data_IF_228998304960
#
_entry.id   IF_228998304960
#
_cell.length_a   1.000
_cell.length_b   1.000
_cell.length_c   1.000
_cell.angle_alpha   90.00
_cell.angle_beta   90.00
_cell.angle_gamma   90.00
#
_symmetry.space_group_name_H-M   'P 1'
#
loop_
_entity.id
_entity.type
_entity.pdbx_description
1 polymer ?
#
# COMPACT_ATOMS: atom_id res chain seq x y z
N UNK A 1 5.89 -13.43 -31.90
CA UNK A 1 5.18 -12.58 -31.61
C UNK A 1 5.76 -11.97 -30.44
N UNK A 2 6.90 -10.84 -29.98
CA UNK A 2 7.36 -10.10 -28.55
C UNK A 2 5.87 -9.66 -28.00
N UNK A 3 4.80 -10.30 -26.84
CA UNK A 3 3.72 -9.73 -26.43
C UNK A 3 4.10 -8.59 -25.83
N UNK A 4 3.56 -7.12 -26.08
CA UNK A 4 4.22 -5.98 -25.50
C UNK A 4 3.37 -6.17 -24.05
N UNK A 5 4.77 -5.65 -22.89
CA UNK A 5 4.11 -6.14 -21.26
C UNK A 5 3.41 -4.97 -20.99
N UNK A 6 2.55 -3.93 -21.71
CA UNK A 6 1.66 -3.17 -21.24
C UNK A 6 0.14 -3.99 -21.71
N UNK A 7 0.53 -4.58 -22.80
CA UNK A 7 -0.71 -5.63 -23.20
C UNK A 7 -0.80 -6.34 -22.18
N UNK A 8 -0.41 -7.04 -21.70
CA UNK A 8 0.10 -8.34 -21.21
C UNK A 8 -0.02 -7.51 -19.56
N UNK A 9 0.01 -6.88 -18.57
CA UNK A 9 -0.40 -6.22 -17.55
C UNK A 9 -2.10 -5.67 -18.02
N UNK A 10 -2.03 -5.37 -18.85
CA UNK A 10 -3.86 -4.66 -19.18
C UNK A 10 -4.83 -6.11 -19.33
N UNK A 11 -4.13 -6.94 -19.75
CA UNK A 11 -4.57 -8.49 -20.14
C UNK A 11 -4.97 -9.51 -18.42
N UNK A 12 -4.89 -8.78 -16.91
CA UNK A 12 -4.30 -9.44 -16.10
C UNK A 12 -5.67 -9.12 -15.50
N UNK A 13 -6.32 -10.57 -14.81
CA UNK A 13 -7.55 -10.36 -14.39
C UNK A 13 -7.58 -9.96 -13.11
N UNK A 14 -8.84 -8.89 -12.90
CA UNK A 14 -9.10 -7.90 -12.16
C UNK A 14 -10.41 -7.68 -11.56
N UNK A 15 -10.76 -7.64 -10.66
CA UNK A 15 -12.21 -7.49 -9.90
C UNK A 15 -12.22 -5.93 -9.82
N UNK A 16 -13.66 -5.03 -10.47
CA UNK A 16 -13.66 -3.91 -9.98
C UNK A 16 -13.84 -3.78 -8.29
N UNK A 17 -13.26 -2.89 -7.50
CA UNK A 17 -13.48 -2.63 -6.22
C UNK A 17 -13.32 -1.01 -6.76
N UNK A 18 -12.68 -0.37 -7.14
CA UNK A 18 -12.19 1.49 -7.15
C UNK A 18 -13.26 1.84 -8.23
N UNK A 19 -13.28 3.19 -8.14
CA UNK A 19 -13.14 3.73 -9.68
C UNK A 19 -11.41 4.67 -9.32
N UNK A 20 -11.25 4.47 -11.13
CA UNK A 20 -10.18 5.42 -11.42
C UNK A 20 -10.39 5.84 -12.56
N UNK A 21 -9.24 7.17 -12.70
CA UNK A 21 -7.99 6.95 -11.81
C UNK A 21 -8.13 7.76 -11.16
N UNK A 22 -7.89 7.80 -9.60
CA UNK A 22 -7.85 8.22 -8.51
C UNK A 22 -7.30 9.83 -8.44
N UNK A 23 -7.61 11.04 -7.80
CA UNK A 23 -7.50 12.29 -8.41
C UNK A 23 -5.95 12.63 -7.97
N UNK A 24 -5.67 13.73 -8.32
CA UNK A 24 -4.32 14.03 -8.32
C UNK A 24 -4.36 15.86 -7.99
N UNK A 25 -4.04 16.46 -6.44
CA UNK A 25 -4.70 17.80 -6.21
C UNK A 25 -3.07 18.29 -5.55
N UNK A 26 -2.81 19.42 -6.08
CA UNK A 26 -1.92 20.42 -5.80
C UNK A 26 -2.21 20.94 -3.91
N UNK A 27 -0.88 20.46 -3.34
CA UNK A 27 -0.73 20.92 -2.24
C UNK A 27 -0.03 22.56 -1.76
N UNK A 28 -1.14 23.45 -2.31
CA UNK A 28 -0.81 24.64 -1.95
C UNK A 28 -0.37 25.30 -1.01
N UNK A 29 -1.68 24.57 0.11
CA UNK A 29 -1.21 24.86 1.13
C UNK A 29 -0.06 24.60 2.31
N UNK A 30 0.28 23.45 1.85
CA UNK A 30 1.24 22.49 2.65
C UNK A 30 2.86 23.74 2.22
N UNK A 31 2.85 23.29 0.66
CA UNK A 31 3.70 24.64 0.46
C UNK A 31 4.20 25.92 0.48
N UNK A 32 2.86 26.90 0.69
CA UNK A 32 2.96 27.89 1.85
C UNK A 32 3.42 27.90 2.88
N UNK A 33 2.91 27.00 3.97
CA UNK A 33 3.33 26.96 5.41
C UNK A 33 4.78 26.05 5.38
N UNK A 34 5.41 25.45 4.17
CA UNK A 34 6.81 25.40 4.09
C UNK A 34 7.57 26.69 4.09
N UNK A 35 6.99 27.73 3.67
CA UNK A 35 7.61 29.02 2.81
C UNK A 35 7.88 28.59 1.80
N UNK A 36 7.98 28.12 0.77
CA UNK A 36 8.16 28.10 -0.59
C UNK A 36 8.76 26.39 -0.60
N UNK A 37 9.25 26.22 -1.81
CA UNK A 37 10.11 25.27 -2.21
C UNK A 37 9.84 24.13 -3.76
N UNK A 38 9.73 23.77 -4.06
CA UNK A 38 9.14 22.41 -5.12
C UNK A 38 8.00 22.47 -5.36
N UNK A 39 7.06 22.57 -5.98
CA UNK A 39 5.77 22.03 -6.48
C UNK A 39 5.18 20.58 -5.80
N UNK A 40 4.70 20.73 -4.93
CA UNK A 40 3.51 19.86 -4.15
C UNK A 40 2.45 19.39 -4.70
N UNK A 41 2.11 17.86 -5.17
CA UNK A 41 1.28 17.39 -5.30
C UNK A 41 0.66 15.97 -4.73
N UNK A 42 -0.80 16.13 -4.67
CA UNK A 42 -1.03 14.39 -3.87
C UNK A 42 -1.97 13.69 -5.15
N UNK A 43 -1.02 12.25 -4.91
CA UNK A 43 -2.10 11.29 -5.55
C UNK A 43 -3.18 10.76 -4.36
N UNK A 44 -4.15 10.68 -4.70
CA UNK A 44 -5.40 10.77 -3.67
C UNK A 44 -5.86 9.21 -3.65
N UNK A 45 -4.63 8.20 -3.35
CA UNK A 45 -5.30 6.61 -3.41
C UNK A 45 -6.38 6.14 -2.10
N UNK A 46 -6.49 7.54 -1.16
CA UNK A 46 -7.17 7.23 -0.07
C UNK A 46 -8.65 7.88 -0.30
N UNK A 47 -9.23 8.28 -1.31
CA UNK A 47 -9.97 8.86 -1.77
C UNK A 47 -10.43 7.43 -2.94
N UNK A 48 -10.30 6.40 -2.65
CA UNK A 48 -10.92 5.05 -3.33
C UNK A 48 -12.33 4.70 -1.79
N UNK A 49 -13.35 4.48 -3.15
CA UNK A 49 -14.42 4.48 -1.48
C UNK A 49 -14.79 3.04 -1.49
N UNK A 50 -14.25 1.98 -1.75
CA UNK A 50 -14.01 0.85 -1.16
C UNK A 50 -13.77 0.50 0.27
N UNK A 51 -14.83 0.74 1.11
CA UNK A 51 -14.51 0.11 2.42
C UNK A 51 -13.50 1.07 3.02
N UNK A 52 -13.49 2.44 3.25
CA UNK A 52 -13.18 3.31 3.31
C UNK A 52 -11.00 3.40 2.34
N UNK A 53 -11.19 2.42 1.27
CA UNK A 53 -9.99 3.00 0.60
C UNK A 53 -8.73 2.43 0.61
N UNK A 54 -7.96 3.39 0.03
CA UNK A 54 -6.69 2.97 0.15
C UNK A 54 -5.98 1.95 -0.18
N UNK A 55 -4.58 2.30 -0.50
CA UNK A 55 -3.66 1.46 -1.14
C UNK A 55 -3.51 -0.06 -1.45
N UNK A 56 -4.52 -0.73 -0.24
CA UNK A 56 -4.79 -2.66 -0.22
C UNK A 56 -6.12 -2.49 -1.26
N UNK A 57 -7.04 -2.00 -1.73
CA UNK A 57 -7.96 -1.92 -2.94
C UNK A 57 -6.94 -2.34 -4.27
N UNK A 58 -6.42 -1.40 -4.59
CA UNK A 58 -5.64 -1.83 -5.52
C UNK A 58 -4.56 -2.98 -5.76
N UNK A 59 -4.03 -3.66 -4.91
CA UNK A 59 -3.59 -5.09 -4.81
C UNK A 59 -4.74 -6.11 -5.01
N UNK A 60 -5.35 -5.98 -3.78
CA UNK A 60 -6.31 -7.31 -3.61
C UNK A 60 -7.37 -6.84 -4.98
N UNK A 61 -7.96 -6.22 -5.43
CA UNK A 61 -8.34 -6.47 -7.10
C UNK A 61 -7.67 -7.11 -8.08
N UNK A 62 -6.75 -7.39 -7.68
CA UNK A 62 -6.06 -8.74 -9.04
C UNK A 62 -5.62 -10.19 -7.79
N UNK A 63 -4.92 -9.52 -6.79
CA UNK A 63 -4.90 -11.16 -6.01
C UNK A 63 -6.34 -11.82 -5.60
N UNK A 64 -7.36 -10.78 -4.99
CA UNK A 64 -8.76 -11.56 -5.10
C UNK A 64 -9.51 -11.98 -6.36
N UNK A 65 -9.54 -11.38 -7.58
CA UNK A 65 -9.50 -12.01 -8.84
C UNK A 65 -8.88 -13.17 -8.74
N UNK A 66 -8.11 -13.49 -8.85
CA UNK A 66 -6.97 -14.93 -8.44
C UNK A 66 -7.41 -15.75 -7.35
N UNK A 67 -8.15 -15.35 -6.58
CA UNK A 67 -8.50 -16.29 -5.44
C UNK A 67 -9.79 -16.87 -6.22
N UNK A 68 -10.68 -15.77 -6.65
CA UNK A 68 -12.37 -16.15 -7.10
C UNK A 68 -12.19 -17.05 -8.38
N UNK A 69 -10.90 -17.03 -9.39
CA UNK A 69 -10.69 -17.59 -10.59
C UNK A 69 -10.78 -19.43 -9.98
N UNK A 70 -9.91 -19.32 -8.57
CA UNK A 70 -9.32 -20.59 -8.58
C UNK A 70 -10.91 -20.81 -7.76
N UNK A 71 -11.75 -20.17 -7.38
CA UNK A 71 -13.19 -20.42 -6.85
C UNK A 71 -12.85 -21.01 -5.04
N UNK A 72 -11.81 -20.25 -4.36
CA UNK A 72 -11.86 -20.05 -3.27
C UNK A 72 -13.05 -19.32 -2.51
N UNK A 73 -13.46 -20.24 -0.93
CA UNK A 73 -14.66 -20.18 -0.73
C UNK A 73 -14.29 -19.17 0.74
N UNK A 74 -12.89 -19.08 1.53
CA UNK A 74 -12.59 -18.58 2.24
C UNK A 74 -11.14 -17.70 2.02
N UNK A 75 -11.38 -16.67 2.35
CA UNK A 75 -9.58 -15.49 2.21
C UNK A 75 -9.45 -15.63 4.00
N UNK A 76 -7.77 -15.95 3.48
CA UNK A 76 -6.82 -15.95 5.08
C UNK A 76 -6.14 -15.18 4.57
N UNK A 77 -5.77 -13.72 6.07
CA UNK A 77 -4.43 -13.26 6.03
C UNK A 77 -4.49 -12.84 6.90
N UNK A 78 -3.46 -11.52 7.71
CA UNK A 78 -2.87 -11.28 8.53
C UNK A 78 -2.52 -9.87 8.89
N UNK A 79 -2.41 -9.17 9.78
CA UNK A 79 -2.44 -7.95 10.35
C UNK A 79 -2.04 -7.52 11.35
N UNK A 80 -2.33 -6.75 11.62
CA UNK A 80 -2.30 -5.81 13.48
C UNK A 80 -3.81 -5.81 13.46
N UNK A 81 -4.32 -5.42 15.02
CA UNK A 81 -5.61 -5.32 15.31
C UNK A 81 -6.29 -4.21 14.08
N UNK A 82 -5.08 -2.87 14.15
CA UNK A 82 -5.85 -1.71 13.11
C UNK A 82 -5.52 -1.87 11.76
N UNK A 83 -5.46 -3.39 11.17
CA UNK A 83 -4.53 -3.67 9.61
C UNK A 83 -5.66 -2.87 8.39
N UNK A 84 -5.00 -1.97 8.23
CA UNK A 84 -5.70 -1.16 6.96
C UNK A 84 -6.11 -2.58 5.65
N UNK A 85 -5.25 -3.48 5.34
CA UNK A 85 -5.29 -4.79 4.43
C UNK A 85 -6.04 -6.01 4.83
N UNK A 86 -6.07 -6.05 6.14
CA UNK A 86 -7.05 -7.19 7.11
C UNK A 86 -8.44 -6.54 6.55
N UNK A 87 -8.85 -5.54 6.70
CA UNK A 87 -10.43 -4.47 6.54
C UNK A 87 -10.77 -4.92 5.12
N UNK A 88 -9.71 -4.13 4.12
CA UNK A 88 -9.99 -4.40 2.58
C UNK A 88 -10.28 -5.98 2.37
N UNK A 89 -9.57 -7.19 3.13
CA UNK A 89 -9.66 -8.46 2.98
C UNK A 89 -11.12 -8.97 3.01
N UNK A 90 -11.42 -8.43 4.22
CA UNK A 90 -12.56 -8.78 5.05
C UNK A 90 -13.58 -8.01 4.10
N UNK A 91 -13.61 -7.09 3.54
CA UNK A 91 -14.87 -6.81 2.90
C UNK A 91 -15.04 -7.20 1.28
N UNK A 92 -13.64 -7.35 0.44
CA UNK A 92 -13.82 -8.10 -0.36
C UNK A 92 -14.56 -9.72 -0.21
N UNK A 93 -13.93 -10.44 0.68
CA UNK A 93 -14.81 -11.18 1.40
C UNK A 93 -16.43 -11.04 1.34
N UNK A 94 -17.16 -10.22 2.15
CA UNK A 94 -18.46 -9.77 2.22
C UNK A 94 -18.71 -9.80 0.87
N UNK A 95 -18.35 -8.99 0.27
CA UNK A 95 -19.11 -8.34 -1.21
C UNK A 95 -18.73 -9.94 -2.04
N UNK A 96 -18.27 -10.93 -1.52
CA UNK A 96 -18.35 -11.65 -2.88
C UNK A 96 -19.35 -12.94 -1.86
N UNK A 97 -19.70 -12.99 -0.76
CA UNK A 97 -19.60 -14.02 -0.25
C UNK A 97 -19.08 -15.46 0.03
N UNK A 98 -17.88 -14.74 0.39
CA UNK A 98 -16.94 -15.70 0.90
C UNK A 98 -16.66 -15.80 2.32
N UNK A 99 -16.55 -16.67 3.29
CA UNK A 99 -15.35 -15.98 4.40
C UNK A 99 -14.73 -15.81 4.69
N UNK A 100 -14.17 -14.77 5.48
CA UNK A 100 -12.81 -14.16 6.02
C UNK A 100 -12.38 -14.73 7.35
N UNK A 101 -11.23 -14.83 7.64
CA UNK A 101 -10.69 -15.55 8.33
C UNK A 101 -9.09 -14.71 9.00
N UNK A 102 -9.08 -13.75 9.66
CA UNK A 102 -7.91 -12.69 9.83
C UNK A 102 -7.31 -13.17 11.44
N UNK A 103 -5.99 -13.37 11.09
CA UNK A 103 -4.93 -13.48 11.71
C UNK A 103 -4.64 -12.32 12.65
N UNK A 104 -4.94 -11.83 13.55
CA UNK A 104 -4.75 -10.24 14.25
C UNK A 104 -3.20 -10.42 15.68
N UNK A 105 -2.06 -10.25 15.11
CA UNK A 105 -1.51 -10.20 16.60
C UNK A 105 -1.73 -8.56 17.67
N UNK A 106 -2.05 -9.17 18.81
CA UNK A 106 -2.58 -7.98 19.94
C UNK A 106 -3.51 -8.80 20.42
N UNK A 107 -3.76 -8.31 21.28
CA UNK A 107 -5.02 -8.14 22.20
C UNK A 107 -6.61 -8.29 21.84
N UNK A 108 -7.76 -8.77 21.81
CA UNK A 108 -8.78 -8.59 21.51
C UNK A 108 -9.40 -7.26 22.02
N UNK A 109 -9.64 -6.16 21.77
CA UNK A 109 -10.44 -4.96 22.20
C UNK A 109 -11.44 -5.68 22.90
N UNK A 110 -11.81 -4.62 24.24
CA UNK A 110 -12.93 -4.90 24.71
C UNK A 110 -14.32 -4.43 23.79
N UNK A 111 -13.33 -3.31 23.04
CA UNK A 111 -14.67 -2.67 22.30
C UNK A 111 -13.91 -2.07 21.19
N UNK A 112 -14.44 -2.61 20.17
CA UNK A 112 -13.75 -2.64 18.82
C UNK A 112 -14.25 -1.00 18.10
N UNK A 113 -13.10 -0.30 17.34
CA UNK A 113 -12.99 0.62 16.96
C UNK A 113 -12.20 0.55 15.71
N UNK A 114 -12.23 1.81 14.88
CA UNK A 114 -11.80 1.99 13.60
C UNK A 114 -11.67 0.38 12.58
N UNK A 115 -10.39 0.08 12.53
CA UNK A 115 -10.22 -1.11 11.08
C UNK A 115 -10.90 -2.78 12.39
N UNK A 116 -10.49 -2.74 13.08
CA UNK A 116 -11.32 -3.64 14.18
C UNK A 116 -13.00 -3.80 14.24
N UNK A 117 -13.66 -2.49 14.53
CA UNK A 117 -15.06 -2.77 14.15
C UNK A 117 -14.90 -3.02 12.66
N UNK A 118 -14.48 -2.16 11.68
CA UNK A 118 -15.26 -2.85 10.42
C UNK A 118 -15.06 -3.85 9.81
N UNK A 119 -13.78 -4.66 11.04
CA UNK A 119 -13.68 -5.99 10.51
C UNK A 119 -14.58 -6.86 11.19
N UNK A 120 -15.47 -6.64 12.65
CA UNK A 120 -16.67 -7.11 13.08
C UNK A 120 -17.73 -6.83 11.92
N UNK A 121 -18.24 -5.87 11.46
CA UNK A 121 -19.19 -5.29 10.86
C UNK A 121 -19.47 -6.11 9.19
N UNK A 122 -18.27 -6.27 9.13
CA UNK A 122 -18.08 -7.23 7.91
C UNK A 122 -17.60 -8.86 7.74
N UNK A 123 -18.42 -9.20 9.05
CA UNK A 123 -18.56 -10.58 9.69
C UNK A 123 -17.12 -11.43 9.51
N UNK A 124 -15.93 -10.20 9.49
CA UNK A 124 -14.68 -11.97 9.70
C UNK A 124 -14.44 -12.51 11.05
N UNK A 125 -13.75 -13.54 11.18
CA UNK A 125 -13.56 -13.92 12.02
C UNK A 125 -11.97 -13.77 12.26
N UNK A 126 -12.16 -13.51 13.68
CA UNK A 126 -10.37 -12.69 13.99
C UNK A 126 -10.00 -13.68 15.06
N UNK A 127 -8.25 -14.14 14.85
CA UNK A 127 -7.84 -15.04 15.75
C UNK A 127 -6.81 -14.44 15.89
N UNK A 128 -6.80 -13.89 17.29
CA UNK A 128 -5.49 -12.67 18.25
C UNK A 128 -4.44 -13.84 18.48
N UNK A 129 -3.41 -13.37 18.23
CA UNK A 129 -1.84 -13.86 18.51
C UNK A 129 -1.22 -12.80 18.99
N UNK A 130 -0.07 -14.04 19.64
CA UNK A 130 0.81 -12.88 20.79
C UNK A 130 1.66 -11.72 19.74
N UNK A 131 2.45 -11.88 18.74
CA UNK A 131 3.69 -11.66 18.25
C UNK A 131 3.11 -11.90 16.56
N UNK A 132 3.86 -11.30 16.33
CA UNK A 132 3.77 -10.93 14.21
C UNK A 132 4.57 -12.55 14.04
N UNK A 133 5.23 -12.99 14.44
CA UNK A 133 6.07 -13.92 14.11
C UNK A 133 5.33 -15.13 14.27
N UNK A 134 3.97 -15.17 15.13
CA UNK A 134 2.70 -16.25 14.97
C UNK A 134 1.87 -16.50 14.05
N UNK A 135 1.87 -14.86 13.20
CA UNK A 135 0.84 -14.66 12.02
C UNK A 135 1.09 -15.94 10.81
N UNK A 136 2.79 -16.30 10.20
CA UNK A 136 2.33 -16.96 9.59
C UNK A 136 2.22 -18.34 9.56
N UNK A 137 2.83 -19.09 10.78
CA UNK A 137 2.13 -20.51 11.35
C UNK A 137 0.73 -20.39 11.47
N UNK A 138 0.01 -19.97 12.43
CA UNK A 138 -1.53 -19.64 12.56
C UNK A 138 -2.30 -19.82 11.17
N UNK A 139 -1.57 -18.94 9.86
CA UNK A 139 -2.43 -18.92 9.01
C UNK A 139 -2.26 -20.22 7.81
N UNK A 140 -0.86 -20.62 8.20
CA UNK A 140 -0.46 -22.15 7.62
C UNK A 140 -1.65 -23.08 8.30
N UNK A 141 -1.69 -23.15 9.45
CA UNK A 141 -2.69 -24.36 10.26
C UNK A 141 -4.13 -24.57 9.88
N UNK A 142 -4.54 -22.45 9.88
CA UNK A 142 -5.73 -22.82 9.50
C UNK A 142 -6.31 -23.10 8.46
N UNK A 143 -5.35 -22.64 7.07
CA UNK A 143 -5.48 -23.07 6.06
C UNK A 143 -5.44 -24.62 5.90
N UNK A 144 -4.50 -25.55 6.53
CA UNK A 144 -4.62 -26.93 6.65
C UNK A 144 -5.50 -27.57 6.87
N UNK A 145 -6.23 -27.12 7.75
CA UNK A 145 -7.67 -27.45 8.78
C UNK A 145 -8.77 -26.94 8.04
N UNK A 146 -8.81 -25.62 6.99
CA UNK A 146 -10.10 -25.82 6.26
C UNK A 146 -9.81 -26.57 5.15
N UNK A 147 -8.84 -27.26 4.39
CA UNK A 147 -8.93 -27.94 3.36
C UNK A 147 -9.12 -29.45 3.81
N UNK A 148 -8.64 -29.43 5.04
CA UNK A 148 -9.07 -30.92 5.86
C UNK A 148 -10.41 -30.96 6.06
N UNK A 149 -11.00 -29.83 6.18
CA UNK A 149 -12.79 -29.69 6.14
C UNK A 149 -13.65 -30.12 4.59
N UNK A 150 -12.66 -30.43 3.66
CA UNK A 150 -13.45 -29.93 2.09
C UNK A 150 -13.53 -28.46 1.49
N UNK A 151 -13.26 -27.33 2.31
CA UNK A 151 -13.15 -26.37 2.23
C UNK A 151 -12.01 -25.75 1.09
N UNK A 152 -12.27 -25.01 0.76
CA UNK A 152 -11.02 -23.98 -0.51
C UNK A 152 -10.47 -22.65 -0.48
N UNK A 153 -9.48 -22.92 0.97
CA UNK A 153 -9.17 -21.29 1.19
C UNK A 153 -7.96 -20.64 0.82
N UNK A 154 -8.23 -19.28 0.28
CA UNK A 154 -6.94 -18.68 -0.44
C UNK A 154 -6.30 -18.09 0.85
N UNK A 155 -4.92 -18.01 0.99
CA UNK A 155 -3.66 -17.41 1.60
C UNK A 155 -3.33 -15.86 1.11
N UNK A 156 -3.54 -14.79 1.41
CA UNK A 156 -3.28 -13.55 1.23
C UNK A 156 -2.60 -13.06 1.98
N UNK A 157 -1.23 -13.41 1.68
CA UNK A 157 0.38 -12.73 2.18
C UNK A 157 -0.20 -11.00 3.03
N UNK A 158 0.23 -10.85 4.25
CA UNK A 158 0.17 -9.49 4.76
C UNK A 158 0.80 -8.15 3.19
N UNK A 159 -0.56 -7.32 3.33
CA UNK A 159 -0.65 -6.56 3.12
C UNK A 159 -0.80 -6.63 1.24
N UNK A 160 -1.01 -7.50 0.52
CA UNK A 160 -0.85 -8.32 -0.70
C UNK A 160 0.55 -7.81 -1.12
N UNK A 161 1.57 -7.86 -0.33
CA UNK A 161 2.58 -7.78 -1.30
C UNK A 161 3.11 -8.96 -2.08
N UNK A 162 2.67 -9.23 -2.89
CA UNK A 162 2.90 -10.17 -4.06
C UNK A 162 3.09 -9.49 -5.30
N UNK A 163 4.12 -10.16 -6.14
CA UNK A 163 4.65 -9.68 -7.74
C UNK A 163 2.98 -9.06 -7.98
N UNK A 164 1.88 -10.03 -8.06
CA UNK A 164 0.59 -10.06 -9.16
C UNK A 164 -0.04 -8.28 -8.19
N UNK A 165 -0.18 -8.64 -6.32
CA UNK A 165 -0.33 -7.22 -6.05
C UNK A 165 -0.24 -6.47 -6.44
N UNK A 166 1.61 -6.51 -6.73
CA UNK A 166 2.31 -5.14 -7.28
C UNK A 166 1.98 -4.28 -8.18
N UNK A 167 1.45 -5.41 -9.04
CA UNK A 167 0.55 -5.16 -10.63
C UNK A 167 -0.17 -3.78 -10.34
N UNK A 168 -1.08 -4.09 -9.15
CA UNK A 168 -1.78 -2.82 -9.16
C UNK A 168 -1.33 -1.53 -9.14
N UNK A 169 -0.13 -1.50 -8.42
CA UNK A 169 0.49 -0.05 -8.68
C UNK A 169 1.86 0.12 -9.86
N UNK A 170 1.73 -0.64 -10.36
CA UNK A 170 2.03 -0.32 -12.24
C UNK A 170 0.80 -0.34 -13.22
N UNK A 171 -0.29 -0.74 -12.74
CA UNK A 171 -1.67 0.08 -13.50
C UNK A 171 -1.84 1.42 -12.86
N UNK A 172 -1.37 1.72 -11.73
CA UNK A 172 -1.51 3.10 -11.71
C UNK A 172 -0.34 4.08 -11.49
N UNK A 173 0.47 3.75 -12.09
CA UNK A 173 1.33 4.29 -12.74
C UNK A 173 1.12 5.08 -13.93
N UNK A 174 0.71 4.03 -14.59
CA UNK A 174 -0.06 4.29 -15.93
C UNK A 174 -1.10 5.38 -15.91
N UNK A 175 -2.09 4.77 -14.82
CA UNK A 175 -3.16 6.26 -14.80
C UNK A 175 -2.39 7.40 -14.18
N UNK A 176 -1.20 7.53 -13.42
CA UNK A 176 -0.63 9.04 -13.01
C UNK A 176 0.10 9.84 -14.54
N UNK A 177 0.29 8.47 -15.61
CA UNK A 177 1.07 9.23 -16.54
C UNK A 177 0.37 9.72 -17.66
N UNK A 178 -1.21 9.20 -17.46
CA UNK A 178 -2.55 10.18 -18.20
C UNK A 178 -3.02 10.81 -17.94
N UNK A 179 -2.37 11.64 -16.65
CA UNK A 179 -3.05 12.66 -15.67
C UNK A 179 -2.33 13.88 -15.69
N UNK A 180 -0.94 13.85 -15.52
CA UNK A 180 -0.03 14.85 -15.38
C UNK A 180 1.18 14.50 -16.26
N UNK A 181 2.42 15.65 -16.19
CA UNK A 181 3.82 15.47 -16.47
C UNK A 181 4.61 14.45 -15.07
N UNK A 182 4.74 13.71 -15.50
CA UNK A 182 5.04 12.40 -14.48
C UNK A 182 6.41 13.68 -13.85
N UNK A 183 6.07 13.15 -12.03
CA UNK A 183 6.80 13.74 -11.40
C UNK A 183 8.38 13.47 -11.04
N UNK A 184 9.37 14.55 -10.79
CA UNK A 184 10.64 13.89 -10.73
C UNK A 184 10.65 13.17 -9.51
N UNK A 185 9.97 12.99 -8.07
CA UNK A 185 9.70 12.57 -7.15
C UNK A 185 8.60 11.95 -6.77
N UNK A 186 8.16 11.21 -6.36
CA UNK A 186 7.02 10.28 -5.71
C UNK A 186 7.47 9.93 -4.13
N UNK A 187 6.68 10.50 -3.15
CA UNK A 187 7.04 10.07 -1.53
C UNK A 187 5.65 8.90 -1.44
N UNK A 188 6.35 7.62 -0.69
CA UNK A 188 5.33 7.02 -0.32
C UNK A 188 5.30 6.19 0.75
N UNK A 189 4.74 6.23 2.02
CA UNK A 189 4.47 5.18 3.09
C UNK A 189 4.92 3.79 2.24
N UNK A 190 6.13 3.15 3.26
CA UNK A 190 6.37 1.51 2.62
C UNK A 190 6.43 0.61 4.36
N UNK A 191 6.13 -0.41 4.35
CA UNK A 191 6.38 -1.27 4.94
C UNK A 191 6.15 -2.69 4.23
N UNK A 192 4.65 -3.53 4.03
CA UNK A 192 5.42 -4.70 3.07
C UNK A 192 5.70 -4.84 2.02
N UNK A 193 6.42 -3.42 1.69
CA UNK A 193 7.21 -3.49 0.02
C UNK A 193 6.34 -3.35 -1.06
N UNK A 194 5.12 -4.08 -1.42
CA UNK A 194 4.65 -4.05 -2.55
C UNK A 194 4.15 -2.96 -3.47
N UNK A 195 3.80 -2.42 -2.74
CA UNK A 195 3.17 -0.51 -3.43
C UNK A 195 4.35 -0.10 -3.72
N UNK A 196 5.50 -0.22 -3.25
CA UNK A 196 6.90 0.44 -3.74
C UNK A 196 7.26 -0.33 -4.49
N UNK A 197 7.51 -1.65 -4.80
CA UNK A 197 7.66 -2.27 -5.99
C UNK A 197 6.84 -1.94 -6.82
N UNK A 198 5.31 -2.02 -6.64
CA UNK A 198 4.81 -1.60 -8.15
C UNK A 198 4.86 -0.36 -8.92
N UNK A 199 5.38 1.07 -8.04
CA UNK A 199 5.79 2.19 -8.04
C UNK A 199 6.78 1.95 -9.38
N UNK A 200 7.82 1.37 -8.47
CA UNK A 200 9.35 1.52 -9.02
C UNK A 200 9.33 0.47 -10.33
N UNK A 201 8.32 -0.31 -10.47
CA UNK A 201 8.19 -1.47 -11.61
C UNK A 201 6.99 -0.67 -12.32
N UNK A 202 6.69 0.27 -12.41
CA UNK A 202 5.61 0.80 -13.47
C UNK A 202 6.56 1.94 -13.47
N UNK A 203 6.93 2.62 -13.09
CA UNK A 203 7.79 3.80 -13.21
C UNK A 203 8.72 3.38 -14.82
N UNK A 204 9.13 2.71 -14.66
CA UNK A 204 10.46 1.62 -15.45
C UNK A 204 9.51 1.39 -16.96
N UNK A 205 8.43 0.55 -16.68
CA UNK A 205 7.96 0.37 -17.29
C UNK A 205 7.44 1.28 -18.06
N UNK A 206 6.90 2.28 -17.78
CA UNK A 206 6.60 3.79 -18.48
C UNK A 206 7.66 4.40 -19.30
N UNK A 207 9.05 3.75 -18.83
CA UNK A 207 10.21 4.76 -19.25
C UNK A 207 9.75 6.62 -18.35
N UNK A 208 9.55 6.48 -17.35
CA UNK A 208 9.85 7.47 -16.09
C UNK A 208 10.75 7.28 -15.39
N UNK A 209 11.52 8.84 -15.14
CA UNK A 209 13.10 9.10 -14.39
C UNK A 209 11.98 9.71 -12.91
N UNK A 210 11.32 9.40 -12.70
CA UNK A 210 10.85 9.42 -11.47
C UNK A 210 11.52 8.31 -10.60
N UNK A 211 12.05 9.69 -9.34
CA UNK A 211 12.77 8.97 -8.29
C UNK A 211 11.24 8.69 -7.21
N UNK A 212 11.57 7.14 -6.36
CA UNK A 212 10.71 6.65 -5.98
C UNK A 212 11.10 6.25 -4.82
N UNK A 213 10.81 7.56 -3.73
CA UNK A 213 11.44 7.46 -1.71
C UNK A 213 10.01 6.38 -1.14
N UNK A 214 9.86 5.46 -0.31
CA UNK A 214 9.51 4.81 -0.07
C UNK A 214 9.94 4.81 2.02
N UNK A 215 9.18 5.87 2.17
CA UNK A 215 9.37 5.88 4.01
C UNK A 215 8.97 4.72 5.04
N UNK A 216 9.72 3.95 5.30
CA UNK A 216 9.43 3.17 6.00
C UNK A 216 8.36 3.53 7.62
N UNK A 217 7.60 2.58 8.15
CA UNK A 217 6.58 2.75 8.82
C UNK A 217 7.28 1.98 10.05
N UNK A 218 8.28 0.99 9.92
CA UNK A 218 8.88 -0.11 11.00
C UNK A 218 9.76 -0.67 10.70
N UNK A 219 9.96 -1.65 9.36
CA UNK A 219 10.92 -1.96 8.51
C UNK A 219 12.03 -1.59 8.55
N UNK A 220 14.00 -1.72 8.54
CA UNK A 220 15.03 -1.58 8.39
C UNK A 220 15.36 -1.00 6.54
N UNK A 221 15.54 -0.33 5.95
CA UNK A 221 16.29 -0.08 4.74
C UNK A 221 16.20 -0.96 3.94
N UNK A 222 17.51 -1.58 4.51
CA UNK A 222 18.06 -3.16 4.11
C UNK A 222 17.26 -4.01 3.76
N UNK A 223 16.19 -4.24 4.45
CA UNK A 223 15.03 -5.31 4.67
C UNK A 223 14.29 -5.24 3.64
N UNK A 224 13.30 -4.05 3.64
CA UNK A 224 12.77 -3.45 2.45
C UNK A 224 13.51 -3.42 1.11
N UNK A 225 14.74 -3.18 0.89
CA UNK A 225 14.83 -3.23 -0.32
C UNK A 225 14.97 -4.51 -0.76
N UNK A 226 15.46 -5.46 -0.26
CA UNK A 226 15.29 -6.68 -0.73
C UNK A 226 14.41 -7.48 -1.06
N UNK A 227 13.18 -6.97 -0.22
CA UNK A 227 11.88 -7.30 -0.94
C UNK A 227 11.22 -6.53 -1.72
N UNK A 228 11.31 -5.62 -2.05
CA UNK A 228 11.34 -4.64 -3.18
C UNK A 228 12.36 -5.42 -4.25
N UNK A 229 13.19 -5.91 -4.73
CA UNK A 229 14.03 -6.49 -5.31
C UNK A 229 13.22 -7.60 -5.79
N UNK A 230 12.85 -8.56 -4.67
CA UNK A 230 12.30 -9.80 -4.96
C UNK A 230 11.16 -9.85 -6.17
N UNK A 231 10.33 -8.58 -5.42
CA UNK A 231 8.68 -8.20 -6.06
C UNK A 231 8.90 -7.77 -7.62
N UNK A 232 9.82 -6.73 -7.88
CA UNK A 232 10.36 -6.49 -9.09
C UNK A 232 10.40 -7.80 -10.51
N UNK A 233 11.73 -9.05 -9.42
CA UNK A 233 11.66 -9.35 -10.18
C UNK A 233 10.41 -11.03 -10.72
N UNK A 234 9.38 -10.79 -9.54
CA UNK A 234 8.60 -11.57 -10.08
C UNK A 234 7.28 -10.93 -10.85
N UNK A 235 7.51 -9.53 -10.77
CA UNK A 235 6.67 -8.35 -11.97
C UNK A 235 7.77 -9.10 -13.41
N UNK A 236 8.35 -8.80 -13.32
CA UNK A 236 9.14 -9.35 -14.28
C UNK A 236 8.38 -10.77 -15.17
N UNK A 237 8.54 -11.45 -14.15
CA UNK A 237 7.90 -12.85 -14.56
C UNK A 237 6.45 -12.69 -15.28
N UNK A 238 5.89 -11.90 -14.46
CA UNK A 238 4.36 -12.15 -15.21
C UNK A 238 4.38 -11.24 -16.22
N UNK A 239 5.08 -10.29 -16.17
CA UNK A 239 5.19 -9.41 -17.44
C UNK A 239 5.89 -10.39 -18.61
N UNK A 240 6.81 -11.62 -18.61
CA UNK A 240 7.26 -12.05 -19.96
C UNK A 240 8.57 -11.03 -19.97
N UNK A 241 9.15 -10.18 -19.41
CA UNK A 241 10.51 -9.67 -19.21
C UNK A 241 11.58 -10.32 -19.39
N UNK A 242 12.52 -9.75 -20.02
CA UNK A 242 14.17 -10.42 -19.83
C UNK A 242 14.16 -10.13 -18.15
N UNK A 243 14.99 -11.40 -17.74
CA UNK A 243 15.65 -10.97 -16.21
C UNK A 243 16.23 -9.47 -16.56
N UNK A 244 16.00 -8.69 -15.23
CA UNK A 244 16.51 -7.16 -15.04
C UNK A 244 15.82 -5.73 -16.01
N UNK A 245 15.04 -6.43 -16.84
CA UNK A 245 14.23 -5.15 -17.86
C UNK A 245 14.07 -3.88 -17.01
N UNK A 246 13.97 -3.94 -15.71
CA UNK A 246 12.95 -3.02 -15.20
C UNK A 246 14.57 -2.87 -13.75
N UNK A 247 15.66 -3.28 -14.06
CA UNK A 247 16.46 -2.83 -13.46
C UNK A 247 17.27 -1.43 -13.48
N UNK A 248 16.77 -1.04 -14.69
CA UNK A 248 17.46 0.06 -15.25
C UNK A 248 16.62 1.67 -14.40
N UNK A 249 17.36 2.52 -14.54
CA UNK A 249 16.03 3.55 -13.76
C UNK A 249 17.07 4.53 -12.72
N UNK A 250 16.38 5.16 -12.03
CA UNK A 250 17.05 5.85 -10.95
C UNK A 250 17.04 4.74 -9.76
N UNK A 251 17.59 4.97 -8.54
CA UNK A 251 18.15 4.20 -7.47
C UNK A 251 16.60 4.12 -6.77
N UNK A 252 16.29 2.72 -6.10
CA UNK A 252 15.12 2.52 -5.71
C UNK A 252 15.92 2.93 -3.96
N UNK A 253 14.93 3.85 -3.33
CA UNK A 253 15.36 4.85 -2.04
C UNK A 253 14.42 4.31 -0.98
N UNK A 254 15.02 3.60 -0.01
CA UNK A 254 14.05 3.43 1.34
C UNK A 254 14.55 4.18 2.31
N UNK A 255 14.07 5.25 3.41
CA UNK A 255 13.69 6.12 4.29
C UNK A 255 13.28 5.19 5.46
N UNK A 256 14.28 5.32 6.51
CA UNK A 256 13.62 3.97 7.70
C UNK A 256 13.82 4.91 9.17
N UNK A 257 14.42 6.49 8.96
CA UNK A 257 14.60 7.50 10.16
C UNK A 257 13.58 7.94 10.54
N UNK A 258 12.58 7.32 9.75
CA UNK A 258 11.27 8.72 10.28
C UNK A 258 9.97 7.23 10.96
N UNK A 259 10.92 6.41 11.38
CA UNK A 259 9.94 5.09 11.83
C UNK A 259 9.82 5.30 13.73
N UNK A 260 10.86 5.80 14.11
CA UNK A 260 10.30 6.20 15.64
C UNK A 260 10.35 5.02 16.56
N UNK A 261 9.32 4.59 17.23
CA UNK A 261 9.63 3.58 18.33
C UNK A 261 8.78 2.31 17.21
N UNK A 262 8.40 2.26 16.06
CA UNK A 262 8.40 1.59 15.51
C UNK A 262 6.74 1.55 15.31
N UNK A 263 6.42 0.33 14.72
CA UNK A 263 4.95 0.44 14.04
C UNK A 263 4.17 0.76 15.10
N UNK A 264 2.85 1.69 14.58
CA UNK A 264 1.54 1.71 15.34
C UNK A 264 1.83 2.93 16.29
N UNK A 265 3.50 3.31 16.54
CA UNK A 265 3.67 4.29 17.49
C UNK A 265 3.58 5.86 16.82
N UNK A 266 3.44 6.82 16.84
CA UNK A 266 3.57 8.08 16.33
C UNK A 266 4.60 8.73 16.88
N UNK A 267 5.24 9.54 16.11
CA UNK A 267 6.73 10.44 16.18
C UNK A 267 5.77 11.74 16.47
N UNK A 268 6.65 12.77 17.34
CA UNK A 268 6.31 14.32 17.16
C UNK A 268 6.36 15.06 15.52
N UNK A 269 7.16 14.18 14.70
CA UNK A 269 7.75 14.92 13.60
C UNK A 269 6.08 13.91 12.57
N UNK A 270 5.58 13.00 13.02
CA UNK A 270 4.46 12.74 12.15
C UNK A 270 3.36 12.88 12.63
N UNK A 271 3.19 13.46 13.61
CA UNK A 271 1.88 14.40 14.44
C UNK A 271 2.11 15.78 13.68
N UNK A 272 3.22 16.57 13.96
CA UNK A 272 3.37 17.72 13.47
C UNK A 272 2.91 17.41 11.29
N UNK A 273 3.30 16.85 11.33
CA UNK A 273 3.08 16.01 10.01
C UNK A 273 1.22 16.50 8.93
N UNK A 274 0.82 15.11 10.32
CA UNK A 274 -0.65 15.04 10.75
C UNK A 274 -1.29 16.38 10.57
N UNK A 275 -1.17 16.75 11.44
CA UNK A 275 -1.48 18.37 11.88
C UNK A 275 -1.84 19.54 10.91
N UNK A 276 -0.53 19.73 10.36
CA UNK A 276 0.06 20.58 8.72
C UNK A 276 -1.04 20.12 7.90
N UNK A 277 -0.74 18.84 7.37
CA UNK A 277 -1.81 18.66 6.20
C UNK A 277 -2.98 18.87 6.34
N UNK A 278 -3.68 18.39 7.70
CA UNK A 278 -5.06 18.46 8.00
C UNK A 278 -5.68 20.24 7.60
N UNK A 279 -4.47 21.13 8.70
CA UNK A 279 -4.96 22.39 8.45
C UNK A 279 -4.65 23.24 7.64
N UNK A 280 -4.07 22.32 6.78
CA UNK A 280 -3.20 23.70 4.96
C UNK A 280 -4.27 23.18 3.96
N UNK A 281 -4.37 21.71 4.18
CA UNK A 281 -5.41 21.50 2.74
C UNK A 281 -6.24 20.30 2.85
N UNK A 282 -6.80 20.43 4.25
CA UNK A 282 -7.79 19.28 4.37
C UNK A 282 -7.97 18.23 4.21
N UNK A 283 -6.98 17.32 4.59
CA UNK A 283 -6.31 15.73 4.12
C UNK A 283 -5.84 15.42 5.35
N UNK A 284 -6.47 14.04 5.74
CA UNK A 284 -6.59 13.48 6.74
C UNK A 284 -5.06 12.22 6.61
N UNK A 285 -3.95 12.05 7.72
CA UNK A 285 -2.78 11.05 7.33
C UNK A 285 -3.58 9.84 8.18
N UNK A 286 -2.98 9.16 8.06
CA UNK A 286 -2.95 7.49 8.94
C UNK A 286 -1.55 7.98 10.42
N UNK A 287 -1.73 7.51 11.59
CA UNK A 287 -0.73 7.76 12.58
C UNK A 287 0.22 7.48 12.00
N UNK A 288 -0.08 5.84 11.85
CA UNK A 288 1.23 4.53 11.53
C UNK A 288 1.94 5.09 10.36
N UNK A 289 1.39 5.11 8.97
CA UNK A 289 1.47 5.46 7.71
C UNK A 289 1.96 6.27 7.40
N UNK A 290 0.91 7.02 6.83
CA UNK A 290 1.00 8.41 5.83
C UNK A 290 1.73 9.63 6.36
N UNK A 291 1.46 9.40 7.86
CA UNK A 291 1.98 10.49 8.87
C UNK A 291 3.30 10.73 8.64
N UNK A 292 3.93 9.24 8.73
CA UNK A 292 5.81 9.58 8.87
C UNK A 292 6.41 9.79 7.48
N UNK A 293 5.43 9.91 6.60
CA UNK A 293 5.77 9.41 5.52
C UNK A 293 5.91 11.22 4.72
N UNK A 294 4.65 11.25 4.83
CA UNK A 294 4.54 13.28 5.12
C UNK A 294 5.82 14.10 6.05
N UNK A 295 5.91 13.13 7.22
CA UNK A 295 7.08 13.65 7.79
C UNK A 295 8.27 13.84 7.27
N UNK A 296 8.70 12.95 6.54
CA UNK A 296 10.09 12.86 5.74
C UNK A 296 9.86 13.71 4.08
N UNK A 297 8.98 13.80 3.87
CA UNK A 297 8.64 14.71 2.73
C UNK A 297 9.27 15.96 3.19
N UNK A 298 7.97 16.48 4.42
CA UNK A 298 8.37 18.08 4.86
C UNK A 298 9.87 18.33 5.54
N UNK A 299 10.25 17.50 6.07
CA UNK A 299 11.75 17.66 6.28
C UNK A 299 12.48 17.64 5.11
N UNK A 300 12.67 16.98 4.26
CA UNK A 300 13.35 16.99 2.82
C UNK A 300 13.02 18.18 1.85
N UNK A 301 12.13 18.95 1.88
CA UNK A 301 11.47 20.27 1.70
C UNK A 301 13.02 21.30 2.62
N UNK A 302 12.10 20.82 3.88
CA UNK A 302 13.07 22.06 4.68
C UNK A 302 14.62 22.53 4.71
N UNK A 303 14.54 20.82 4.47
CA UNK A 303 16.46 20.71 4.47
C UNK A 303 16.84 20.95 3.29
N UNK A 304 16.03 21.70 2.27
CA UNK A 304 16.31 21.28 0.83
C UNK A 304 17.13 20.52 -0.27
N UNK A 305 16.39 19.25 0.11
CA UNK A 305 16.99 18.09 -0.59
C UNK A 305 15.95 18.17 -1.63
N UNK A 306 14.75 18.41 -1.98
CA UNK A 306 14.13 18.57 -3.10
C UNK A 306 14.62 20.43 -3.93
N UNK A 307 14.85 20.18 -5.27
CA UNK A 307 15.38 21.37 -6.36
C UNK A 307 14.12 22.61 -6.07
N UNK A 308 13.47 23.52 -6.12
CA UNK A 308 12.80 24.30 -6.56
C UNK A 308 12.02 24.18 -7.80
N UNK A 309 12.74 23.56 -8.37
CA UNK A 309 11.91 23.50 -10.12
C UNK A 309 11.66 21.90 -10.20
N UNK A 310 11.76 21.42 -8.80
CA UNK A 310 11.34 20.00 -8.94
C UNK A 310 10.01 19.93 -9.07
N UNK A 311 8.98 18.48 -9.45
CA UNK A 311 7.67 18.48 -8.64
C UNK A 311 7.49 16.80 -7.83
N UNK A 312 7.21 17.51 -6.31
CA UNK A 312 7.52 16.00 -5.81
C UNK A 312 5.87 16.02 -5.43
N UNK A 313 5.74 14.44 -5.66
CA UNK A 313 4.23 13.49 -5.48
C UNK A 313 4.21 13.00 -4.48
N UNK A 314 3.30 13.67 -3.33
CA UNK A 314 3.25 12.54 -2.42
C UNK A 314 1.92 11.34 -2.54
N UNK A 315 2.27 10.30 -2.43
CA UNK A 315 1.29 9.40 -3.05
C UNK A 315 0.18 9.12 -1.67
N UNK A 316 -0.65 8.75 -1.06
CA UNK A 316 -1.76 9.30 -0.17
C UNK A 316 -2.65 7.97 -0.18
N UNK A 317 -1.76 7.25 0.46
CA UNK A 317 -1.96 5.20 0.44
C UNK A 317 -2.97 5.06 1.47
N UNK A 318 -4.18 6.35 1.80
CA UNK A 318 -5.00 6.20 2.82
C UNK A 318 -4.76 5.72 3.89
N UNK A 319 -5.34 5.02 4.78
CA UNK A 319 -5.49 4.56 6.58
C UNK A 319 -6.13 5.47 7.38
N UNK A 320 -7.01 6.38 7.09
CA UNK A 320 -7.74 7.21 7.68
C UNK A 320 -8.33 6.90 8.62
N UNK A 321 -9.14 5.55 8.91
CA UNK A 321 -10.09 4.76 9.73
C UNK A 321 -9.18 4.94 10.92
N UNK A 322 -7.79 4.48 10.72
CA UNK A 322 -6.93 4.33 12.09
C UNK A 322 -6.75 5.62 13.01
N UNK A 323 -8.00 6.80 12.16
CA UNK A 323 -7.79 7.80 13.47
C UNK A 323 -8.52 7.74 14.69
N UNK A 324 -9.31 6.80 14.35
CA UNK A 324 -10.48 6.73 15.49
C UNK A 324 -10.48 5.41 16.23
N UNK A 325 -8.55 4.90 15.92
CA UNK A 325 -8.51 3.73 17.16
C UNK A 325 -8.36 3.98 18.27
#
# INVERSE_FOLDING_TARGET
MSTDPISILSAVPAIALGHYPTPVEELNGLRAALGGGPRLIVKRDDSIGFAFGGNKVRKLELVCARALSEGADTLITAGGVQSNHARVTAAVAARHGLRCLLVANGVPPDKPTANALLDELLGAEVHYVKSREDRSPTMASAAARLVAAGRRPYVIPVGASTPLGALGYVRAVGELVGQVTPPDVIVHASSSGGTQAGLVAGCRLYTQRTQVIGVSADDSAESLLQTIATLIIGIETILQLAPGSLSNGPSVEVEDGFCGDGYGIPTELSREALDLLARRDAIFLDPTYTAKAMAALIAYVRENRFRDDQTVLFWHTGGQVNLFA
#
